data_IF_484633084756
#
_entry.id   IF_484633084756
#
_cell.length_a   1.000
_cell.length_b   1.000
_cell.length_c   1.000
_cell.angle_alpha   90.00
_cell.angle_beta   90.00
_cell.angle_gamma   90.00
#
_symmetry.space_group_name_H-M   'P 1'
#
loop_
_entity.id
_entity.type
_entity.pdbx_description
1 polymer ?
#
# COMPACT_ATOMS: atom_id res chain seq x y z
N UNK A 1 36.19 2.64 -31.04
CA UNK A 1 36.57 2.17 -32.09
C UNK A 1 36.58 0.23 -31.88
N UNK A 2 35.65 -0.06 -32.11
CA UNK A 2 34.98 -1.03 -32.48
C UNK A 2 34.09 -1.53 -33.30
N UNK A 3 34.25 -1.78 -34.74
CA UNK A 3 33.99 -2.60 -35.86
C UNK A 3 34.46 -4.25 -35.97
N UNK A 4 33.65 -4.96 -36.08
CA UNK A 4 33.96 -5.83 -37.09
C UNK A 4 31.94 -6.60 -37.26
N UNK A 5 31.62 -5.77 -38.55
CA UNK A 5 30.24 -6.38 -38.77
C UNK A 5 30.56 -8.43 -38.97
N UNK A 6 28.64 -8.40 -38.88
CA UNK A 6 28.53 -8.98 -39.57
C UNK A 6 27.03 -8.30 -39.89
N UNK A 7 26.39 -7.49 -40.80
CA UNK A 7 25.58 -7.14 -41.56
C UNK A 7 24.87 -8.12 -42.48
N UNK A 8 23.56 -8.49 -41.40
CA UNK A 8 21.83 -9.37 -42.07
C UNK A 8 21.27 -8.15 -42.84
N UNK A 9 20.92 -8.47 -44.08
CA UNK A 9 20.03 -7.74 -44.91
C UNK A 9 19.16 -7.04 -44.67
N UNK A 10 18.95 -6.07 -45.40
CA UNK A 10 18.24 -4.56 -45.13
C UNK A 10 17.38 -4.97 -45.50
N UNK A 11 16.33 -5.63 -44.89
CA UNK A 11 14.67 -5.61 -44.91
C UNK A 11 14.21 -6.36 -43.54
N UNK A 12 14.66 -5.99 -42.57
CA UNK A 12 14.10 -6.09 -41.40
C UNK A 12 14.52 -5.06 -40.46
N UNK A 13 13.49 -4.33 -39.82
CA UNK A 13 13.79 -3.20 -38.56
C UNK A 13 13.90 -4.45 -37.65
N UNK A 14 15.44 -3.88 -36.92
CA UNK A 14 15.94 -4.87 -35.71
C UNK A 14 15.67 -3.94 -34.56
N UNK A 15 15.14 -4.98 -33.55
CA UNK A 15 15.01 -4.02 -32.39
C UNK A 15 16.60 -3.98 -31.46
N UNK A 16 16.65 -2.86 -30.68
CA UNK A 16 17.61 -2.76 -30.07
C UNK A 16 17.47 -2.38 -28.50
N UNK A 17 17.50 -3.01 -27.90
CA UNK A 17 17.46 -3.08 -26.03
C UNK A 17 18.28 -2.74 -25.63
N UNK A 18 18.42 -1.11 -25.31
CA UNK A 18 18.81 -0.21 -24.04
C UNK A 18 19.04 -0.61 -22.85
N UNK A 19 19.64 -0.98 -21.97
CA UNK A 19 19.72 -1.30 -20.55
C UNK A 19 20.20 0.31 -19.95
N UNK A 20 19.29 1.04 -19.04
CA UNK A 20 19.78 2.51 -18.14
C UNK A 20 20.88 1.67 -17.44
N UNK A 21 21.88 2.66 -17.38
CA UNK A 21 22.91 2.19 -16.74
C UNK A 21 22.96 2.07 -14.75
N UNK A 22 21.37 2.80 -14.27
CA UNK A 22 21.46 2.02 -13.19
C UNK A 22 20.74 0.82 -13.29
N UNK A 23 20.25 0.19 -13.77
CA UNK A 23 19.81 -1.17 -14.22
C UNK A 23 21.05 -1.96 -14.33
N UNK A 24 21.96 -1.47 -14.59
CA UNK A 24 23.32 -2.35 -15.34
C UNK A 24 24.00 -2.72 -13.80
N UNK A 25 23.70 -1.16 -13.04
CA UNK A 25 24.16 -1.19 -12.19
C UNK A 25 24.09 -1.97 -10.91
N UNK A 26 22.54 -2.10 -10.58
CA UNK A 26 21.57 -3.39 -9.88
C UNK A 26 22.07 -4.92 -10.52
N UNK A 27 22.24 -5.41 -11.44
CA UNK A 27 22.45 -6.54 -12.26
C UNK A 27 24.02 -6.80 -11.88
N UNK A 28 24.85 -6.14 -11.84
CA UNK A 28 26.43 -6.09 -10.95
C UNK A 28 25.94 -6.68 -9.86
N UNK A 29 25.55 -6.34 -8.51
CA UNK A 29 25.54 -6.21 -7.97
C UNK A 29 24.85 -7.63 -7.53
N UNK A 30 24.59 -8.69 -8.36
CA UNK A 30 23.91 -10.10 -8.61
C UNK A 30 24.52 -10.65 -9.22
N UNK A 31 25.82 -10.09 -9.90
CA UNK A 31 26.89 -11.10 -10.65
C UNK A 31 26.21 -10.95 -11.96
N UNK A 32 25.83 -9.90 -12.50
CA UNK A 32 24.60 -9.63 -13.80
C UNK A 32 23.94 -11.16 -14.21
N UNK A 33 23.15 -11.62 -13.10
CA UNK A 33 22.36 -12.83 -13.43
C UNK A 33 21.01 -11.63 -13.67
N UNK A 34 20.17 -11.93 -14.31
CA UNK A 34 18.41 -11.48 -14.47
C UNK A 34 18.11 -11.87 -13.29
N UNK A 35 17.56 -10.92 -13.22
CA UNK A 35 16.60 -10.63 -11.60
C UNK A 35 14.86 -10.31 -11.48
N UNK A 36 14.51 -10.54 -13.09
CA UNK A 36 13.15 -9.72 -13.39
C UNK A 36 12.42 -11.28 -14.18
N UNK A 37 12.95 -12.32 -14.30
CA UNK A 37 12.61 -13.27 -15.05
C UNK A 37 13.18 -14.62 -14.36
N UNK A 38 12.35 -15.79 -14.50
CA UNK A 38 12.10 -17.04 -13.79
C UNK A 38 13.80 -17.58 -14.11
N UNK A 39 14.50 -17.26 -13.37
CA UNK A 39 15.63 -18.16 -13.54
C UNK A 39 15.84 -19.43 -12.70
N UNK A 40 16.32 -20.52 -13.32
CA UNK A 40 16.60 -21.66 -12.21
C UNK A 40 18.44 -21.81 -11.90
N UNK A 41 18.91 -20.77 -12.32
CA UNK A 41 20.59 -20.93 -12.69
C UNK A 41 21.44 -19.93 -11.67
N UNK A 42 21.48 -20.81 -10.54
CA UNK A 42 22.13 -19.72 -9.53
C UNK A 42 21.83 -19.25 -8.15
N UNK A 43 22.22 -19.48 -7.30
CA UNK A 43 21.51 -18.39 -5.89
C UNK A 43 22.51 -17.81 -5.63
N UNK A 44 22.38 -16.35 -5.79
CA UNK A 44 23.43 -15.36 -5.31
C UNK A 44 22.85 -14.61 -4.30
N UNK A 45 23.81 -14.54 -3.16
CA UNK A 45 22.89 -13.15 -2.56
C UNK A 45 24.09 -11.82 -2.49
N UNK A 46 23.56 -10.90 -2.71
CA UNK A 46 24.52 -9.42 -2.51
C UNK A 46 24.36 -9.37 -1.19
N UNK A 47 26.07 -9.10 -0.93
CA UNK A 47 26.50 -8.21 0.57
C UNK A 47 26.41 -7.05 0.76
N UNK A 48 26.19 -5.90 -0.13
CA UNK A 48 25.95 -5.30 -0.04
C UNK A 48 24.13 -4.60 0.37
N UNK A 49 23.68 -5.15 -0.29
CA UNK A 49 21.48 -5.28 0.04
C UNK A 49 22.00 -6.01 1.36
N UNK A 50 22.50 -6.79 1.79
CA UNK A 50 22.40 -7.85 3.19
C UNK A 50 22.57 -6.75 4.13
N UNK A 51 24.18 -6.03 3.97
CA UNK A 51 24.17 -5.04 4.91
C UNK A 51 23.43 -3.60 5.40
N UNK A 52 22.87 -3.40 4.66
CA UNK A 52 21.85 -2.21 4.08
C UNK A 52 19.80 -2.89 4.50
N UNK A 53 19.65 -3.76 4.28
CA UNK A 53 18.96 -4.64 5.44
C UNK A 53 18.67 -4.53 6.66
N UNK A 54 20.31 -5.17 6.52
CA UNK A 54 20.53 -5.30 8.56
C UNK A 54 20.46 -3.77 8.64
N UNK A 55 21.37 -2.77 8.63
CA UNK A 55 21.36 -1.29 8.86
C UNK A 55 19.81 -0.63 8.71
N UNK A 56 18.77 -0.75 8.03
CA UNK A 56 17.24 -0.69 8.18
C UNK A 56 16.83 -1.37 9.14
N UNK A 57 16.96 -2.69 9.28
CA UNK A 57 16.27 -3.58 10.62
C UNK A 57 16.92 -2.57 12.30
N UNK A 58 17.90 -2.18 11.86
CA UNK A 58 19.09 -1.71 13.18
C UNK A 58 18.39 -0.33 13.31
N UNK A 59 18.05 0.60 12.20
CA UNK A 59 17.68 1.49 12.72
C UNK A 59 15.65 1.72 12.89
N UNK A 60 15.03 0.65 12.41
CA UNK A 60 13.90 0.30 13.17
C UNK A 60 13.52 0.24 14.96
N UNK A 61 14.70 -1.05 14.79
CA UNK A 61 14.76 -1.67 16.38
C UNK A 61 15.55 -0.24 16.93
N UNK A 62 16.25 0.63 16.86
CA UNK A 62 16.59 1.63 17.35
C UNK A 62 15.18 2.64 17.89
N UNK A 63 14.87 2.68 17.13
CA UNK A 63 13.22 3.89 16.36
C UNK A 63 12.54 3.19 17.88
N UNK A 64 12.12 2.04 17.91
CA UNK A 64 11.28 1.52 18.85
C UNK A 64 12.01 0.91 20.34
N UNK A 65 13.06 0.76 19.80
CA UNK A 65 13.59 0.58 21.62
C UNK A 65 13.77 2.31 22.35
N UNK A 66 13.93 3.27 21.82
CA UNK A 66 14.28 4.88 21.87
C UNK A 66 12.96 5.33 22.41
N UNK A 67 11.92 4.98 21.36
CA UNK A 67 10.17 5.28 21.48
C UNK A 67 9.60 3.95 21.98
N UNK A 68 10.13 4.07 23.40
CA UNK A 68 8.84 2.98 24.17
C UNK A 68 7.47 3.64 24.42
N UNK A 69 7.24 4.59 24.48
CA UNK A 69 6.01 4.91 24.18
C UNK A 69 5.40 5.63 23.36
N UNK A 70 4.02 5.46 22.37
CA UNK A 70 3.31 5.61 21.62
C UNK A 70 3.01 7.14 21.31
N UNK A 71 3.05 7.83 22.28
CA UNK A 71 3.15 9.23 21.95
C UNK A 71 4.64 10.15 21.72
N UNK A 72 5.31 9.20 22.03
CA UNK A 72 6.74 9.72 21.65
C UNK A 72 6.97 9.10 20.17
N UNK A 73 6.38 8.10 20.02
CA UNK A 73 7.12 7.81 18.44
C UNK A 73 6.46 8.16 17.72
N UNK A 74 4.68 8.76 17.76
CA UNK A 74 3.61 9.50 17.00
C UNK A 74 4.49 10.97 16.77
N UNK A 75 4.96 11.30 17.81
CA UNK A 75 5.46 12.18 18.03
C UNK A 75 7.06 12.89 17.03
N UNK A 76 8.21 11.53 16.92
CA UNK A 76 9.20 11.32 16.12
C UNK A 76 8.53 11.43 14.78
N UNK A 77 7.49 10.05 14.20
CA UNK A 77 6.99 9.91 13.35
C UNK A 77 6.41 11.43 12.05
N UNK A 78 5.80 12.21 12.80
CA UNK A 78 5.44 13.65 12.79
C UNK A 78 6.29 14.63 12.16
N UNK A 79 7.17 14.35 12.77
CA UNK A 79 8.45 15.36 12.71
C UNK A 79 9.05 14.76 11.21
N UNK A 80 9.47 13.35 10.99
CA UNK A 80 9.86 12.84 10.02
C UNK A 80 8.78 13.20 8.59
N UNK A 81 7.52 12.84 9.14
CA UNK A 81 6.75 13.30 8.09
C UNK A 81 6.90 14.39 7.37
N UNK A 82 6.88 15.61 7.86
CA UNK A 82 7.22 17.11 7.73
C UNK A 82 8.68 16.73 7.30
N UNK A 83 9.97 16.44 7.31
CA UNK A 83 10.90 16.38 6.49
C UNK A 83 11.13 15.48 5.28
N UNK A 84 10.22 14.72 5.49
CA UNK A 84 9.82 13.58 4.10
C UNK A 84 9.20 14.88 3.07
N UNK A 85 8.15 15.12 3.57
CA UNK A 85 7.26 16.22 2.38
C UNK A 85 8.00 17.43 2.13
N UNK A 86 9.13 18.42 3.00
CA UNK A 86 9.88 18.89 2.54
C UNK A 86 10.80 18.57 1.45
N UNK A 87 11.81 17.15 1.70
CA UNK A 87 11.98 17.03 0.67
C UNK A 87 11.45 16.22 -0.69
N UNK A 88 10.61 16.27 -0.22
CA UNK A 88 9.53 15.73 -1.67
C UNK A 88 9.32 17.14 -2.64
N UNK A 89 9.26 18.37 -1.58
CA UNK A 89 8.73 19.56 -2.39
C UNK A 89 9.95 19.85 -3.40
N UNK A 90 11.12 19.76 -2.34
CA UNK A 90 12.75 20.52 -2.88
C UNK A 90 12.62 19.41 -4.42
N UNK A 91 12.73 17.72 -3.99
CA UNK A 91 13.00 16.94 -5.30
C UNK A 91 12.06 17.36 -6.40
N UNK A 92 10.35 17.67 -5.64
CA UNK A 92 9.55 18.23 -7.44
C UNK A 92 9.77 19.58 -8.08
N UNK A 93 10.73 20.33 -7.33
CA UNK A 93 11.08 21.71 -7.73
C UNK A 93 12.65 21.27 -8.42
N UNK A 94 13.14 20.47 -8.27
CA UNK A 94 14.50 19.86 -9.19
C UNK A 94 13.87 19.40 -10.16
N UNK A 95 12.98 18.33 -10.05
CA UNK A 95 12.62 17.63 -11.33
C UNK A 95 12.02 18.70 -12.54
N UNK A 96 11.39 19.17 -12.02
CA UNK A 96 11.15 20.66 -13.27
C UNK A 96 11.78 21.25 -13.79
N UNK A 97 13.18 21.07 -13.41
CA UNK A 97 14.09 21.77 -14.10
C UNK A 97 14.77 21.02 -15.19
N UNK A 98 14.27 19.78 -14.97
CA UNK A 98 14.97 18.88 -16.24
C UNK A 98 14.41 18.94 -17.80
N UNK A 99 13.38 19.39 -18.01
CA UNK A 99 12.57 19.39 -19.35
C UNK A 99 13.48 20.80 -19.97
N UNK A 100 13.63 20.73 -21.30
CA UNK A 100 14.13 21.71 -22.20
C UNK A 100 12.83 22.95 -21.75
N UNK A 101 11.89 22.69 -22.35
CA UNK A 101 10.16 23.23 -22.04
C UNK A 101 9.39 23.04 -21.24
N UNK A 102 9.87 23.68 -19.70
CA UNK A 102 8.45 23.50 -18.31
C UNK A 102 6.93 23.36 -18.63
N UNK A 103 7.20 24.47 -19.80
CA UNK A 103 5.28 24.85 -19.71
C UNK A 103 4.79 23.92 -20.49
N UNK A 104 5.61 23.37 -21.78
CA UNK A 104 4.88 22.22 -22.29
C UNK A 104 4.92 21.07 -21.80
N UNK A 105 5.89 20.51 -20.87
CA UNK A 105 5.83 19.32 -20.37
C UNK A 105 4.81 19.27 -19.11
N UNK A 106 4.60 20.67 -18.41
CA UNK A 106 3.40 21.11 -17.15
C UNK A 106 1.86 20.22 -18.05
N UNK A 107 2.24 21.07 -19.44
CA UNK A 107 0.95 20.72 -20.14
C UNK A 107 0.41 19.45 -20.41
N UNK A 108 1.23 18.78 -21.08
CA UNK A 108 1.62 17.31 -21.44
C UNK A 108 1.23 16.59 -20.46
N UNK A 109 1.84 16.98 -19.42
CA UNK A 109 1.60 16.11 -17.58
C UNK A 109 -0.29 16.61 -17.42
N UNK A 110 -1.25 17.20 -17.68
CA UNK A 110 -2.28 17.52 -17.26
C UNK A 110 -3.16 17.04 -18.47
N UNK A 111 -2.90 17.67 -19.79
CA UNK A 111 -3.56 16.74 -20.75
C UNK A 111 -3.19 15.72 -21.55
N UNK A 112 -4.08 14.40 -20.88
CA UNK A 112 -3.27 13.10 -21.74
C UNK A 112 -4.40 12.78 -23.23
N UNK A 113 -4.12 12.17 -23.33
CA UNK A 113 -4.60 11.35 -24.97
C UNK A 113 -5.62 10.78 -24.11
N UNK A 114 -6.74 10.61 -25.16
CA UNK A 114 -8.25 10.11 -25.14
C UNK A 114 -7.71 8.33 -24.38
N UNK A 115 -7.03 7.64 -25.32
CA UNK A 115 -6.40 6.38 -25.76
C UNK A 115 -5.81 5.93 -24.40
N UNK A 116 -4.94 7.44 -23.76
CA UNK A 116 -4.50 6.92 -22.37
C UNK A 116 -5.10 6.43 -21.33
N UNK A 117 -6.14 7.65 -21.38
CA UNK A 117 -7.10 7.85 -20.35
C UNK A 117 -7.76 6.26 -20.10
N UNK A 118 -8.30 5.80 -21.28
CA UNK A 118 -8.82 4.21 -20.75
C UNK A 118 -7.84 3.38 -20.85
N UNK A 119 -6.90 3.15 -21.04
CA UNK A 119 -6.21 1.83 -20.69
C UNK A 119 -5.50 2.46 -19.38
N UNK A 120 -5.16 3.89 -18.90
CA UNK A 120 -5.04 3.99 -17.38
C UNK A 120 -6.43 3.94 -16.34
N UNK A 121 -7.35 3.63 -16.76
CA UNK A 121 -8.63 3.83 -15.62
C UNK A 121 -8.01 2.58 -14.80
N UNK A 122 -7.98 1.12 -15.43
CA UNK A 122 -7.69 -0.02 -14.62
C UNK A 122 -6.92 0.52 -13.49
N UNK A 123 -5.48 0.98 -14.02
CA UNK A 123 -4.47 1.49 -13.09
C UNK A 123 -4.46 2.40 -11.88
N UNK A 124 -4.92 3.58 -12.48
CA UNK A 124 -5.92 4.68 -11.13
C UNK A 124 -6.38 3.95 -10.13
N UNK A 125 -7.09 2.83 -10.20
CA UNK A 125 -8.22 2.11 -9.51
C UNK A 125 -7.27 1.21 -8.58
N UNK A 126 -6.77 0.73 -8.71
CA UNK A 126 -5.42 0.28 -8.12
C UNK A 126 -4.77 0.92 -7.07
N UNK A 127 -4.16 2.05 -7.71
CA UNK A 127 -3.82 3.01 -6.74
C UNK A 127 -4.45 3.71 -5.64
N UNK A 128 -5.83 4.33 -5.86
CA UNK A 128 -6.49 4.77 -5.17
C UNK A 128 -6.93 3.58 -3.95
N UNK A 129 -7.03 2.16 -4.43
CA UNK A 129 -6.95 1.09 -2.99
C UNK A 129 -5.90 0.90 -2.58
N UNK A 130 -4.65 1.10 -3.18
CA UNK A 130 -3.42 0.71 -2.20
C UNK A 130 -3.09 1.75 -1.46
N UNK A 131 -3.46 3.08 -1.58
CA UNK A 131 -3.62 4.55 -0.59
C UNK A 131 -4.10 4.07 0.30
N UNK A 132 -5.65 4.50 0.20
CA UNK A 132 -6.91 4.60 0.80
C UNK A 132 -7.48 3.36 1.70
N UNK A 133 -7.10 2.42 0.76
CA UNK A 133 -7.23 1.07 1.42
C UNK A 133 -7.46 0.70 3.03
N UNK A 134 -8.28 0.71 3.99
CA UNK A 134 -8.38 0.53 5.30
C UNK A 134 -7.57 -0.71 5.38
N UNK A 135 -7.56 -2.07 4.46
CA UNK A 135 -7.60 -3.22 4.92
C UNK A 135 -6.66 -3.92 5.22
N UNK A 136 -5.22 -2.63 5.50
CA UNK A 136 -4.44 -3.12 6.18
C UNK A 136 -3.90 -3.34 7.54
N UNK A 137 -5.24 -2.42 7.92
CA UNK A 137 -5.55 -1.93 9.27
C UNK A 137 -4.93 -1.11 9.87
N UNK A 138 -4.07 -0.43 9.59
CA UNK A 138 -3.07 0.34 9.83
C UNK A 138 -3.85 1.83 10.04
N UNK A 139 -4.57 2.32 9.27
CA UNK A 139 -5.74 3.48 9.54
C UNK A 139 -6.52 3.30 10.91
N UNK A 140 -6.97 1.84 10.83
CA UNK A 140 -8.24 1.36 11.53
C UNK A 140 -7.43 1.55 13.39
N UNK A 141 -6.46 1.16 13.49
CA UNK A 141 -5.13 1.46 14.66
C UNK A 141 -4.78 2.16 15.13
N UNK A 142 -4.53 3.01 13.62
CA UNK A 142 -4.22 5.10 14.07
C UNK A 142 -5.33 5.88 14.76
N UNK A 143 -6.32 5.31 14.08
CA UNK A 143 -7.58 6.04 14.63
C UNK A 143 -8.33 5.65 15.79
N UNK A 144 -7.61 4.18 16.16
CA UNK A 144 -8.54 3.73 17.93
C UNK A 144 -7.73 4.73 18.75
N UNK A 145 -6.56 5.37 18.54
CA UNK A 145 -5.62 6.50 19.44
C UNK A 145 -6.38 7.66 19.61
N UNK A 146 -7.44 7.71 18.58
CA UNK A 146 -7.99 9.26 18.69
C UNK A 146 -9.02 9.50 19.68
N UNK A 147 -9.62 10.76 19.98
CA UNK A 147 -10.24 11.23 21.13
C UNK A 147 -11.76 10.69 20.42
N UNK A 148 -12.81 10.18 21.14
CA UNK A 148 -13.81 9.97 20.94
C UNK A 148 -14.76 10.72 19.78
N UNK A 149 -14.56 11.94 20.43
CA UNK A 149 -15.03 13.38 19.46
C UNK A 149 -14.38 13.93 18.72
N UNK A 150 -13.17 13.57 18.40
CA UNK A 150 -12.50 14.51 16.95
C UNK A 150 -12.72 14.41 15.80
N UNK A 151 -12.79 15.74 14.81
CA UNK A 151 -12.96 15.95 14.00
C UNK A 151 -13.32 15.24 12.90
N UNK A 152 -13.29 13.72 12.94
CA UNK A 152 -13.01 12.81 11.71
C UNK A 152 -12.79 13.39 10.66
N UNK A 153 -14.39 14.58 9.97
CA UNK A 153 -14.19 14.45 8.63
C UNK A 153 -13.42 15.66 8.48
N UNK A 154 -12.93 16.29 8.91
CA UNK A 154 -11.73 17.66 8.20
C UNK A 154 -10.31 16.45 8.39
N UNK A 155 -9.97 15.85 9.41
CA UNK A 155 -8.82 15.28 9.26
C UNK A 155 -8.66 14.28 8.14
N UNK A 156 -10.06 13.54 7.39
CA UNK A 156 -10.28 12.61 6.70
C UNK A 156 -9.86 13.41 5.05
N UNK A 157 -10.97 14.90 5.10
CA UNK A 157 -9.87 15.82 4.21
C UNK A 157 -8.93 15.59 3.86
N UNK A 158 -8.13 16.37 5.21
CA UNK A 158 -6.56 16.56 4.93
C UNK A 158 -5.81 15.34 4.49
N UNK A 159 -6.14 14.23 5.08
CA UNK A 159 -5.26 12.88 4.48
C UNK A 159 -5.90 12.89 2.99
N UNK A 160 -6.80 12.98 2.58
CA UNK A 160 -6.81 12.55 1.27
C UNK A 160 -6.24 13.98 0.51
N UNK A 161 -6.53 15.23 1.05
CA UNK A 161 -5.62 16.42 -0.04
C UNK A 161 -4.14 16.17 0.03
N UNK A 162 -3.64 15.54 1.02
CA UNK A 162 -1.94 15.25 1.16
C UNK A 162 -1.74 14.29 0.79
N UNK A 163 -2.23 13.22 0.84
CA UNK A 163 -2.29 11.83 -0.45
C UNK A 163 -2.42 12.35 -1.65
N UNK A 164 -3.18 13.08 -2.48
CA UNK A 164 -3.14 13.18 -3.45
C UNK A 164 -1.72 14.16 -3.79
N UNK A 165 -1.37 15.21 -3.24
CA UNK A 165 -0.42 15.99 -3.15
C UNK A 165 1.04 15.25 -3.38
N UNK A 166 1.39 14.18 -2.42
CA UNK A 166 2.11 13.11 -2.49
C UNK A 166 2.60 12.74 -3.70
N UNK A 167 0.53 11.67 -4.28
CA UNK A 167 1.05 11.39 -5.61
C UNK A 167 0.97 11.80 -6.89
N UNK A 168 0.88 13.23 -7.06
CA UNK A 168 0.65 13.87 -8.12
C UNK A 168 1.96 14.59 -8.14
N UNK A 169 2.90 14.80 -7.16
CA UNK A 169 4.47 14.59 -6.98
C UNK A 169 4.76 13.55 -7.40
N UNK A 170 5.14 12.26 -7.30
CA UNK A 170 5.56 11.02 -7.55
C UNK A 170 5.30 10.84 -9.21
N UNK A 171 3.98 11.12 -9.15
CA UNK A 171 4.05 11.00 -10.67
C UNK A 171 4.27 12.18 -11.65
N UNK A 172 4.69 13.15 -11.40
CA UNK A 172 5.17 14.30 -11.82
C UNK A 172 6.74 14.06 -12.16
N UNK A 173 7.65 13.39 -11.19
CA UNK A 173 8.52 12.64 -11.02
C UNK A 173 8.84 11.96 -12.05
N UNK A 174 8.08 10.68 -12.08
CA UNK A 174 8.05 9.86 -13.47
C UNK A 174 8.04 9.99 -14.07
N UNK A 175 6.49 11.10 -14.73
CA UNK A 175 6.35 11.48 -16.11
C UNK A 175 7.56 12.52 -16.59
N UNK A 176 8.47 13.03 -15.92
CA UNK A 176 9.48 13.74 -16.07
C UNK A 176 10.85 12.83 -16.52
N UNK A 177 10.44 11.80 -15.85
CA UNK A 177 11.91 10.56 -16.10
C UNK A 177 11.12 9.91 -17.25
N UNK A 178 10.23 9.63 -17.72
CA UNK A 178 9.80 8.75 -18.90
C UNK A 178 10.03 9.97 -19.90
N UNK A 179 9.39 11.07 -20.41
CA UNK A 179 10.05 11.96 -21.09
C UNK A 179 11.10 12.25 -21.64
N UNK A 180 12.39 12.48 -20.30
CA UNK A 180 13.43 12.34 -20.58
C UNK A 180 14.32 11.14 -21.38
N UNK A 181 14.14 10.07 -21.03
CA UNK A 181 14.46 8.81 -21.46
C UNK A 181 13.59 8.52 -23.23
N UNK A 182 12.21 8.84 -23.75
CA UNK A 182 11.73 9.11 -24.42
C UNK A 182 12.29 9.91 -25.75
N UNK A 183 12.37 11.02 -24.99
CA UNK A 183 13.23 12.10 -25.84
C UNK A 183 14.81 11.51 -26.35
N UNK A 184 15.60 10.88 -25.79
CA UNK A 184 16.83 10.25 -25.74
C UNK A 184 16.46 8.97 -27.04
N UNK A 185 15.16 8.05 -26.20
CA UNK A 185 14.87 6.97 -27.36
C UNK A 185 14.76 7.70 -28.89
N UNK A 186 14.03 8.61 -29.25
CA UNK A 186 13.74 9.44 -30.26
C UNK A 186 15.12 10.37 -31.37
N UNK A 187 15.69 10.74 -30.28
CA UNK A 187 17.44 11.06 -30.79
C UNK A 187 17.63 9.70 -31.67
N UNK A 188 17.55 8.76 -30.63
CA UNK A 188 18.35 7.64 -31.47
C UNK A 188 17.98 7.13 -32.92
N UNK A 189 16.31 6.85 -32.53
CA UNK A 189 15.59 6.09 -33.81
C UNK A 189 16.00 7.47 -35.14
N UNK A 190 15.64 8.63 -34.90
CA UNK A 190 15.76 9.56 -35.68
C UNK A 190 17.49 9.14 -36.60
N UNK A 191 18.33 9.05 -35.67
CA UNK A 191 19.73 8.70 -36.10
C UNK A 191 20.14 7.61 -37.08
N UNK A 192 19.37 6.86 -36.28
CA UNK A 192 19.18 5.25 -37.10
C UNK A 192 17.84 4.47 -37.59
N UNK A 193 17.46 4.89 -38.69
CA UNK A 193 16.36 4.65 -39.05
C UNK A 193 15.87 3.34 -39.54
N UNK A 194 16.75 2.61 -39.41
CA UNK A 194 16.74 1.26 -39.60
C UNK A 194 16.74 0.02 -37.94
N UNK A 195 16.70 0.81 -37.14
CA UNK A 195 16.40 0.37 -35.92
C UNK A 195 15.42 0.68 -34.88
N UNK A 196 14.53 -0.05 -34.02
CA UNK A 196 14.45 0.62 -33.33
C UNK A 196 14.51 0.99 -31.77
N UNK A 197 14.52 1.73 -30.91
CA UNK A 197 15.51 1.54 -29.49
C UNK A 197 14.01 1.00 -28.38
N UNK A 198 14.70 0.04 -27.69
CA UNK A 198 13.70 0.00 -26.33
C UNK A 198 14.25 0.46 -25.53
N UNK A 199 14.34 1.19 -24.41
CA UNK A 199 14.60 1.97 -23.13
C UNK A 199 14.13 0.67 -21.98
N UNK A 200 14.90 0.12 -21.43
CA UNK A 200 14.50 -0.90 -20.70
C UNK A 200 13.98 -0.09 -19.21
N UNK A 201 12.43 0.06 -18.53
CA UNK A 201 12.39 1.28 -17.45
C UNK A 201 12.33 0.40 -16.70
N UNK A 202 13.05 -0.26 -15.59
CA UNK A 202 12.42 -0.74 -14.44
C UNK A 202 12.68 0.07 -13.00
N UNK A 203 11.92 -0.42 -12.29
CA UNK A 203 11.34 0.91 -10.92
C UNK A 203 11.52 2.11 -11.06
N UNK A 204 11.02 2.55 -11.70
CA UNK A 204 11.28 3.55 -12.41
C UNK A 204 11.71 4.94 -11.82
N UNK A 205 10.71 4.84 -10.11
CA UNK A 205 11.41 5.67 -9.03
C UNK A 205 12.44 5.24 -8.22
N UNK A 206 12.63 3.79 -8.33
CA UNK A 206 14.09 3.91 -7.80
C UNK A 206 15.63 3.81 -8.82
N UNK A 207 15.47 3.39 -10.08
CA UNK A 207 16.50 2.92 -11.01
C UNK A 207 16.50 4.15 -12.12
N UNK A 208 15.68 4.21 -12.81
CA UNK A 208 15.48 5.38 -14.04
C UNK A 208 16.06 6.55 -13.41
N UNK A 209 14.95 7.15 -12.22
CA UNK A 209 15.18 8.43 -12.08
C UNK A 209 17.02 8.64 -11.15
N UNK A 210 17.78 7.80 -10.90
CA UNK A 210 18.76 7.75 -10.64
C UNK A 210 19.98 8.09 -11.67
N UNK A 211 19.21 7.29 -12.99
CA UNK A 211 20.56 7.81 -13.89
C UNK A 211 19.72 9.23 -14.74
N UNK A 212 18.76 9.93 -14.17
CA UNK A 212 18.29 11.17 -14.67
C UNK A 212 18.92 12.07 -13.49
N UNK A 213 19.37 11.76 -11.94
CA UNK A 213 19.89 12.45 -11.36
C UNK A 213 21.42 12.58 -11.59
N UNK A 214 21.82 11.41 -12.36
CA UNK A 214 23.38 11.58 -12.23
C UNK A 214 23.78 12.32 -13.76
N UNK A 215 22.74 13.04 -14.35
CA UNK A 215 23.09 13.77 -15.72
C UNK A 215 23.02 15.33 -15.30
N UNK A 216 22.04 15.48 -14.00
CA UNK A 216 22.28 16.94 -13.41
C UNK A 216 22.94 17.11 -12.99
N UNK A 217 23.39 19.03 -13.17
CA UNK A 217 24.48 19.52 -11.85
C UNK A 217 24.27 19.17 -11.06
N UNK A 218 25.59 19.10 -10.11
CA UNK A 218 25.75 18.74 -8.75
C UNK A 218 24.60 17.29 -8.48
N UNK A 219 25.40 16.38 -8.80
CA UNK A 219 24.45 14.55 -9.10
C UNK A 219 24.22 14.41 -7.61
N UNK A 220 25.45 14.17 -7.08
CA UNK A 220 25.63 13.98 -5.44
C UNK A 220 24.81 14.13 -5.08
N UNK A 221 24.78 16.19 -4.63
CA UNK A 221 23.66 16.59 -3.60
C UNK A 221 21.82 15.94 -3.96
N UNK A 222 21.63 15.95 -5.30
CA UNK A 222 20.05 15.54 -5.42
C UNK A 222 20.06 14.25 -5.43
N UNK A 223 21.05 13.15 -5.68
CA UNK A 223 20.95 11.58 -5.43
C UNK A 223 21.11 11.50 -3.32
N UNK A 224 21.33 12.02 -2.98
CA UNK A 224 21.42 12.18 -1.39
C UNK A 224 20.27 12.80 -0.92
N UNK A 225 19.71 14.18 -1.63
CA UNK A 225 18.17 14.82 -1.12
C UNK A 225 17.00 13.35 -1.23
N UNK A 226 17.10 13.40 -2.68
CA UNK A 226 15.76 12.02 -3.08
C UNK A 226 16.38 10.68 -2.24
N UNK A 227 17.50 10.01 -2.45
CA UNK A 227 17.67 8.63 -1.93
C UNK A 227 17.21 8.56 -0.23
N UNK A 228 17.29 10.04 -0.02
CA UNK A 228 17.23 10.16 1.98
C UNK A 228 15.10 10.42 1.88
N UNK A 229 15.07 11.27 1.07
CA UNK A 229 13.70 11.11 1.11
C UNK A 229 12.88 9.73 0.90
N UNK A 230 13.11 8.72 -0.16
CA UNK A 230 12.77 7.83 -0.33
C UNK A 230 13.00 6.16 1.07
N UNK A 231 14.43 6.82 2.08
CA UNK A 231 14.26 6.24 2.92
C UNK A 231 13.46 6.41 3.88
N UNK A 232 13.32 7.80 4.51
CA UNK A 232 12.88 8.36 5.26
C UNK A 232 10.91 7.90 5.12
N UNK A 233 10.73 7.92 3.51
CA UNK A 233 8.98 7.31 3.19
C UNK A 233 8.97 5.87 4.05
N UNK A 234 10.14 4.80 3.86
CA UNK A 234 10.05 3.66 3.76
C UNK A 234 9.87 3.71 4.94
N UNK A 235 10.87 3.89 5.90
CA UNK A 235 11.47 3.74 7.20
C UNK A 235 9.81 4.13 7.99
N UNK A 236 9.22 5.63 7.52
CA UNK A 236 7.45 6.10 8.17
C UNK A 236 6.61 4.46 8.20
N UNK A 237 6.94 4.18 6.68
CA UNK A 237 5.39 3.11 6.60
C UNK A 237 6.26 2.37 7.39
N UNK A 238 6.58 1.60 7.53
CA UNK A 238 7.61 0.45 8.00
C UNK A 238 6.92 0.27 9.60
N UNK A 239 7.34 1.49 10.25
CA UNK A 239 6.93 2.07 11.78
C UNK A 239 5.61 2.01 11.84
N UNK A 240 5.10 2.76 11.06
CA UNK A 240 3.60 2.43 11.07
C UNK A 240 3.29 1.48 11.13
N UNK A 241 3.06 0.40 10.11
CA UNK A 241 2.58 -1.14 9.98
C UNK A 241 3.12 -1.62 11.61
N UNK A 242 4.26 -1.96 11.75
CA UNK A 242 4.69 -2.65 12.34
C UNK A 242 4.14 -2.03 14.02
N UNK A 243 3.74 -0.76 13.95
CA UNK A 243 3.15 -0.60 15.37
C UNK A 243 1.53 -0.83 14.95
N UNK A 244 0.70 -0.80 14.11
CA UNK A 244 -0.44 -1.72 13.60
C UNK A 244 -0.43 -3.03 14.42
N UNK A 245 0.86 -3.57 13.80
CA UNK A 245 0.76 -5.35 13.83
C UNK A 245 0.95 -5.52 15.01
N UNK A 246 1.78 -5.07 16.04
CA UNK A 246 2.19 -4.93 17.77
C UNK A 246 0.53 -4.27 18.37
N UNK A 247 -0.14 -3.42 18.24
CA UNK A 247 -1.19 -2.95 18.55
C UNK A 247 -2.14 -3.73 18.56
N UNK A 248 -2.35 -4.43 18.00
CA UNK A 248 -3.75 -5.75 17.44
C UNK A 248 -2.87 -7.07 18.23
N UNK A 249 -1.67 -7.68 18.39
CA UNK A 249 -1.43 -8.27 19.47
C UNK A 249 -1.36 -8.22 20.75
N UNK A 250 -1.26 -7.07 21.18
CA UNK A 250 -1.44 -6.56 22.65
C UNK A 250 -3.08 -6.28 22.79
N UNK A 251 -4.02 -6.00 21.86
CA UNK A 251 -4.95 -5.14 22.31
C UNK A 251 -5.82 -6.68 22.35
N UNK A 252 -5.36 -7.93 21.67
CA UNK A 252 -6.06 -9.58 21.99
C UNK A 252 -5.12 -10.19 23.07
N UNK A 253 -4.18 -10.27 23.13
CA UNK A 253 -3.58 -10.95 24.50
C UNK A 253 -3.12 -9.66 25.61
N UNK A 254 -3.70 -9.80 26.32
CA UNK A 254 -3.37 -9.04 28.24
C UNK A 254 -2.08 -9.60 28.37
N UNK A 255 -2.09 -10.50 28.51
CA UNK A 255 -0.36 -11.67 29.02
C UNK A 255 0.89 -10.43 28.58
N UNK A 256 0.75 -10.75 27.23
CA UNK A 256 1.60 -10.12 25.86
C UNK A 256 1.85 -8.54 26.72
N UNK A 257 0.89 -7.67 27.31
CA UNK A 257 1.22 -6.39 27.82
C UNK A 257 2.00 -6.18 28.98
N UNK A 258 2.75 -6.97 29.61
CA UNK A 258 3.53 -7.20 30.34
C UNK A 258 4.68 -7.24 29.85
N UNK A 259 4.93 -7.87 28.95
CA UNK A 259 6.43 -7.96 28.08
C UNK A 259 6.35 -7.31 26.54
N UNK A 260 5.89 -5.92 26.29
CA UNK A 260 6.14 -5.64 25.27
C UNK A 260 7.14 -5.61 24.27
N UNK A 261 7.66 -4.53 25.27
CA UNK A 261 9.58 -4.66 24.42
C UNK A 261 10.15 -5.37 24.10
N UNK A 262 10.03 -7.25 24.83
CA UNK A 262 10.52 -8.45 24.26
C UNK A 262 9.61 -8.57 23.37
N UNK A 263 8.32 -8.79 23.36
CA UNK A 263 7.78 -9.24 22.39
C UNK A 263 7.49 -8.55 21.13
N UNK A 264 7.94 -6.86 20.89
CA UNK A 264 8.24 -6.37 20.18
C UNK A 264 9.79 -6.31 19.19
N UNK A 265 10.88 -6.75 20.40
CA UNK A 265 12.24 -7.27 19.75
C UNK A 265 12.15 -8.72 18.92
N UNK A 266 11.32 -9.11 19.02
CA UNK A 266 10.83 -10.54 18.77
C UNK A 266 10.26 -10.67 17.65
N UNK A 267 9.31 -9.83 17.35
CA UNK A 267 8.51 -9.87 16.30
C UNK A 267 9.56 -8.64 14.54
N UNK A 268 10.58 -8.06 15.86
CA UNK A 268 11.04 -7.55 14.49
C UNK A 268 11.78 -8.09 14.62
N UNK A 269 12.51 -9.19 15.33
CA UNK A 269 13.70 -10.04 14.64
C UNK A 269 13.57 -11.07 13.54
N UNK A 270 11.94 -11.37 13.62
CA UNK A 270 11.21 -12.53 12.95
C UNK A 270 11.23 -11.86 11.53
N UNK A 271 10.89 -10.65 11.46
CA UNK A 271 10.61 -10.33 10.47
C UNK A 271 11.84 -9.36 9.99
N UNK A 272 13.44 -9.49 10.54
CA UNK A 272 14.18 -9.15 9.94
C UNK A 272 14.85 -10.43 8.94
N UNK A 273 14.50 -11.77 9.89
CA UNK A 273 14.90 -13.19 9.12
C UNK A 273 14.43 -13.15 7.98
N UNK A 274 12.76 -12.92 7.81
CA UNK A 274 12.39 -12.98 6.98
C UNK A 274 12.70 -11.95 5.89
N UNK A 275 12.57 -11.06 5.90
CA UNK A 275 13.43 -10.07 4.77
C UNK A 275 14.85 -10.74 4.12
N UNK A 276 15.91 -11.01 5.28
CA UNK A 276 16.82 -11.65 4.33
C UNK A 276 16.73 -12.48 2.90
N UNK A 277 15.20 -12.93 2.70
CA UNK A 277 15.45 -13.89 1.28
C UNK A 277 15.40 -12.86 0.24
N UNK A 278 14.61 -11.44 0.48
CA UNK A 278 14.66 -10.96 -0.73
C UNK A 278 16.09 -10.18 -1.11
N UNK A 279 17.15 -10.19 -0.08
CA UNK A 279 18.55 -10.02 -0.24
C UNK A 279 19.01 -11.26 -1.40
N UNK A 280 18.48 -12.07 -2.08
CA UNK A 280 18.67 -13.30 -3.23
C UNK A 280 18.54 -12.58 -4.25
N UNK A 281 19.45 -13.27 -5.63
CA UNK A 281 18.99 -13.05 -6.58
C UNK A 281 17.12 -13.37 -7.15
N UNK A 282 16.84 -14.54 -6.87
CA UNK A 282 15.63 -15.00 -6.67
C UNK A 282 14.32 -14.06 -5.84
N UNK A 283 14.95 -14.01 -4.61
CA UNK A 283 14.15 -12.55 -3.70
C UNK A 283 13.93 -11.58 -4.32
N UNK A 284 14.52 -11.15 -5.43
CA UNK A 284 14.01 -9.90 -6.17
C UNK A 284 12.76 -10.44 -6.82
N UNK A 285 13.54 -11.38 -7.40
CA UNK A 285 11.44 -11.91 -8.65
C UNK A 285 10.53 -12.06 -7.67
N UNK A 286 10.49 -12.77 -6.07
CA UNK A 286 9.77 -12.99 -5.37
C UNK A 286 9.02 -11.98 -4.58
N UNK A 287 9.62 -10.86 -4.73
CA UNK A 287 9.12 -9.40 -4.31
C UNK A 287 8.59 -8.97 -5.32
N UNK A 288 8.54 -8.98 -6.65
CA UNK A 288 7.80 -8.54 -7.99
C UNK A 288 6.07 -9.11 -7.59
N UNK A 289 6.31 -10.54 -7.57
CA UNK A 289 5.14 -11.58 -7.44
C UNK A 289 4.40 -11.15 -6.29
N UNK A 290 5.00 -11.29 -4.90
CA UNK A 290 4.36 -10.75 -3.61
C UNK A 290 3.38 -9.32 -3.75
N UNK A 291 4.27 -8.43 -4.64
CA UNK A 291 3.60 -7.38 -4.61
C UNK A 291 2.42 -6.92 -5.37
N UNK A 292 2.21 -7.83 -5.96
CA UNK A 292 0.96 -8.15 -6.94
C UNK A 292 0.22 -8.96 -5.57
N UNK A 293 0.57 -10.02 -5.23
CA UNK A 293 -0.61 -10.62 -4.45
C UNK A 293 -0.73 -9.49 -3.03
N UNK A 294 0.02 -8.93 -2.43
CA UNK A 294 -0.22 -8.22 -1.36
C UNK A 294 -1.32 -7.00 -1.71
N UNK A 295 -1.35 -6.78 -3.00
CA UNK A 295 -2.72 -5.75 -4.22
C UNK A 295 -4.02 -6.43 -3.71
N UNK A 296 -3.63 -8.10 -4.35
CA UNK A 296 -4.77 -8.79 -4.26
C UNK A 296 -5.78 -8.63 -2.54
N UNK A 297 -4.82 -9.06 -1.82
CA UNK A 297 -4.96 -9.29 -0.33
C UNK A 297 -5.75 -8.31 0.11
N UNK A 298 -4.85 -7.19 -0.04
CA UNK A 298 -5.41 -5.62 0.51
C UNK A 298 -6.86 -5.59 -0.12
N UNK A 299 -6.83 -5.49 -1.51
CA UNK A 299 -8.32 -5.70 -2.06
C UNK A 299 -9.85 -6.42 -1.45
N UNK A 300 -9.21 -7.39 -1.15
CA UNK A 300 -10.04 -8.69 -0.84
C UNK A 300 -10.48 -8.47 1.03
N UNK A 301 -9.45 -7.66 1.61
CA UNK A 301 -9.36 -7.47 2.94
C UNK A 301 -10.23 -6.23 2.89
N UNK A 302 -10.09 -4.76 2.47
CA UNK A 302 -11.26 -4.26 1.93
C UNK A 302 -12.20 -4.28 2.13
N UNK A 303 -12.78 -5.30 0.93
CA UNK A 303 -14.26 -5.45 0.40
C UNK A 303 -14.66 -6.50 1.70
N UNK A 304 -14.31 -7.54 2.36
CA UNK A 304 -14.32 -8.46 3.72
C UNK A 304 -14.52 -7.17 4.53
N UNK A 305 -13.78 -6.16 4.62
CA UNK A 305 -14.29 -4.97 6.00
C UNK A 305 -15.73 -4.13 5.54
N UNK A 306 -16.10 -3.87 4.37
CA UNK A 306 -17.30 -3.25 3.83
C UNK A 306 -18.48 -4.06 4.07
N UNK A 307 -18.02 -5.90 3.67
CA UNK A 307 -19.18 -6.43 3.95
C UNK A 307 -19.52 -6.75 5.29
N UNK A 308 -18.63 -7.12 6.46
CA UNK A 308 -18.66 -7.12 7.47
C UNK A 308 -19.63 -5.85 8.21
N UNK A 309 -19.11 -4.75 7.82
CA UNK A 309 -19.46 -3.71 8.59
C UNK A 309 -21.05 -3.09 7.65
N UNK A 310 -21.20 -2.99 6.93
CA UNK A 310 -22.14 -2.94 5.88
C UNK A 310 -23.46 -3.79 5.89
N UNK A 311 -23.20 -4.89 6.00
CA UNK A 311 -24.27 -5.91 5.62
C UNK A 311 -24.35 -6.97 7.12
N UNK A 312 -23.42 -6.87 7.70
CA UNK A 312 -23.59 -8.03 8.66
C UNK A 312 -23.63 -7.35 10.08
N UNK A 313 -22.50 -6.13 10.20
CA UNK A 313 -23.06 -5.32 11.50
C UNK A 313 -24.23 -4.65 10.83
N UNK A 314 -24.31 -4.14 9.81
CA UNK A 314 -25.71 -3.65 9.51
C UNK A 314 -25.83 -2.10 9.06
N UNK A 315 -25.90 -1.58 8.02
CA UNK A 315 -25.71 0.22 7.79
C UNK A 315 -26.42 0.64 8.99
N UNK A 316 -27.58 0.72 9.33
CA UNK A 316 -28.97 1.48 10.62
C UNK A 316 -27.76 1.47 11.78
N UNK A 317 -26.92 0.52 12.28
CA UNK A 317 -26.48 0.62 13.51
C UNK A 317 -25.04 1.53 13.01
N UNK A 318 -24.42 1.01 12.08
CA UNK A 318 -22.99 2.09 11.56
C UNK A 318 -23.24 3.30 11.48
N UNK A 319 -24.38 3.80 10.81
CA UNK A 319 -24.68 5.19 10.78
C UNK A 319 -24.84 5.63 12.38
N UNK A 320 -25.85 5.27 13.02
CA UNK A 320 -26.24 5.88 13.89
C UNK A 320 -24.54 5.73 15.11
N UNK A 321 -24.09 5.19 14.95
CA UNK A 321 -22.36 5.40 15.41
C UNK A 321 -21.54 6.19 14.84
N UNK A 322 -21.87 6.53 13.68
CA UNK A 322 -21.38 7.49 13.29
C UNK A 322 -21.83 8.94 13.65
N UNK A 323 -23.11 9.07 13.49
CA UNK A 323 -24.20 10.40 13.84
C UNK A 323 -23.42 10.51 15.75
N UNK A 324 -23.53 9.70 16.18
CA UNK A 324 -23.33 10.17 17.54
C UNK A 324 -22.39 10.59 18.08
N UNK A 325 -20.95 9.71 16.97
CA UNK A 325 -19.55 10.14 17.13
C UNK A 325 -19.33 11.57 16.37
N UNK A 326 -19.87 12.07 15.34
CA UNK A 326 -19.72 13.08 14.32
C UNK A 326 -20.53 14.32 15.27
N UNK A 327 -21.61 13.89 16.01
CA UNK A 327 -22.51 14.85 16.34
C UNK A 327 -23.33 15.63 15.03
N UNK A 328 -23.14 14.97 14.09
CA UNK A 328 -23.74 15.38 12.87
C UNK A 328 -24.77 14.58 12.00
N UNK A 329 -25.64 14.72 11.64
CA UNK A 329 -26.47 13.65 10.71
C UNK A 329 -25.95 13.47 9.22
N UNK A 330 -25.57 12.00 9.39
CA UNK A 330 -25.02 11.40 8.28
C UNK A 330 -25.94 11.13 7.18
N UNK A 331 -25.50 11.70 5.67
CA UNK A 331 -26.53 11.62 4.60
C UNK A 331 -26.69 9.98 4.35
N UNK A 332 -27.77 9.87 3.99
CA UNK A 332 -28.34 8.22 3.56
C UNK A 332 -27.39 8.36 2.11
N UNK A 333 -27.77 9.15 1.51
CA UNK A 333 -26.65 8.37 0.33
C UNK A 333 -25.30 8.36 0.30
N UNK A 334 -24.60 9.22 1.33
CA UNK A 334 -23.13 8.70 1.68
C UNK A 334 -23.24 6.70 1.91
N UNK A 335 -24.00 6.96 2.64
CA UNK A 335 -23.89 5.27 2.47
C UNK A 335 -24.28 4.13 1.88
N UNK A 336 -25.35 4.51 1.19
CA UNK A 336 -26.03 3.82 0.06
C UNK A 336 -24.78 3.78 -1.19
N UNK A 337 -23.76 5.05 -1.69
CA UNK A 337 -22.68 5.22 -2.25
C UNK A 337 -21.42 4.07 -1.81
N UNK A 338 -21.57 4.17 -0.26
CA UNK A 338 -20.59 3.35 0.18
C UNK A 338 -20.81 2.09 0.15
N UNK A 339 -22.05 1.05 0.28
CA UNK A 339 -22.94 0.38 0.07
C UNK A 339 -22.61 -0.71 -0.75
N UNK A 340 -23.03 0.35 -2.27
CA UNK A 340 -23.16 -0.85 -3.50
C UNK A 340 -22.14 0.10 -4.12
N UNK A 341 -21.73 1.15 -4.19
CA UNK A 341 -20.94 1.39 -5.81
C UNK A 341 -19.05 1.23 -5.18
N UNK A 342 -18.89 1.29 -4.16
CA UNK A 342 -17.20 0.88 -3.73
C UNK A 342 -17.20 -0.58 -3.33
N UNK A 343 -18.15 -1.99 -3.22
CA UNK A 343 -18.08 -3.11 -3.11
C UNK A 343 -17.99 -3.31 -4.70
N UNK A 344 -18.90 -2.54 -5.15
CA UNK A 344 -19.03 -2.83 -6.77
C UNK A 344 -17.34 -2.66 -7.89
N UNK A 345 -17.17 -1.55 -6.83
CA UNK A 345 -15.56 -1.30 -7.62
C UNK A 345 -14.58 -2.48 -7.12
N UNK A 346 -14.56 -1.89 -5.92
CA UNK A 346 -14.22 -3.60 -5.35
C UNK A 346 -14.03 -4.70 -6.12
N UNK A 347 -15.16 -5.16 -6.21
CA UNK A 347 -14.83 -6.65 -6.81
C UNK A 347 -14.37 -6.49 -8.21
N UNK A 348 -14.59 -5.61 -9.22
CA UNK A 348 -14.24 -5.18 -10.40
C UNK A 348 -12.25 -5.16 -10.49
N UNK A 349 -11.94 -4.29 -8.94
CA UNK A 349 -10.93 -4.33 -9.21
C UNK A 349 -10.27 -5.65 -8.76
N UNK A 350 -10.62 -6.68 -7.51
CA UNK A 350 -10.19 -7.95 -7.03
C UNK A 350 -10.38 -8.70 -8.50
N UNK A 351 -11.02 -8.81 -9.21
CA UNK A 351 -10.91 -9.69 -11.07
C UNK A 351 -9.88 -9.29 -11.30
N UNK A 352 -9.54 -8.05 -11.66
CA UNK A 352 -8.24 -7.26 -12.75
C UNK A 352 -7.04 -7.68 -11.71
N UNK A 353 -6.84 -7.59 -10.46
CA UNK A 353 -5.93 -7.62 -9.77
C UNK A 353 -5.08 -9.11 -9.39
N UNK A 354 -6.61 -10.12 -8.93
CA UNK A 354 -6.68 -11.34 -9.51
C UNK A 354 -5.67 -11.86 -10.83
N UNK A 355 -6.37 -11.73 -11.75
CA UNK A 355 -6.06 -12.05 -12.99
C UNK A 355 -4.64 -11.89 -13.10
N UNK A 356 -3.82 -10.63 -12.98
CA UNK A 356 -2.66 -9.88 -13.13
C UNK A 356 -1.69 -11.44 -12.12
N UNK A 357 -2.16 -10.95 -10.84
CA UNK A 357 -1.31 -11.89 -9.91
C UNK A 357 -1.24 -13.41 -10.53
N UNK A 358 -2.01 -14.12 -11.46
CA UNK A 358 -2.48 -15.43 -11.97
C UNK A 358 -1.17 -15.30 -12.85
N UNK A 359 -1.19 -14.62 -13.79
CA UNK A 359 0.01 -14.50 -14.70
C UNK A 359 0.96 -14.55 -14.29
N UNK A 360 1.48 -13.66 -13.53
CA UNK A 360 2.58 -13.67 -12.50
C UNK A 360 3.11 -15.21 -12.09
N UNK A 361 2.18 -15.72 -11.39
CA UNK A 361 2.31 -17.13 -10.48
C UNK A 361 2.50 -17.95 -11.98
N UNK A 362 1.68 -18.38 -12.87
CA UNK A 362 1.52 -19.08 -13.61
C UNK A 362 3.26 -18.76 -14.75
N UNK A 363 4.07 -17.69 -14.35
CA UNK A 363 5.22 -17.48 -14.81
C UNK A 363 6.35 -17.83 -13.54
N UNK A 364 5.96 -18.13 -12.32
CA UNK A 364 6.87 -18.06 -11.78
C UNK A 364 7.12 -19.58 -11.27
N UNK A 365 8.49 -19.85 -10.90
CA UNK A 365 9.08 -20.65 -10.38
C UNK A 365 8.32 -21.78 -9.11
N UNK A 366 8.42 -23.29 -8.93
CA UNK A 366 7.99 -23.93 -8.15
C UNK A 366 8.09 -23.34 -6.69
N UNK A 367 9.24 -22.77 -6.58
CA UNK A 367 9.73 -21.70 -5.08
C UNK A 367 8.55 -20.85 -4.98
N UNK A 368 7.91 -20.46 -5.78
CA UNK A 368 7.16 -19.04 -5.52
C UNK A 368 5.82 -19.74 -5.22
N UNK A 369 5.53 -20.88 -5.92
CA UNK A 369 4.14 -21.14 -5.22
C UNK A 369 3.86 -21.51 -3.97
N UNK A 370 5.33 -22.75 -3.62
CA UNK A 370 5.34 -23.00 -1.94
C UNK A 370 5.46 -21.48 -0.88
N UNK A 371 6.02 -20.70 -1.68
CA UNK A 371 5.99 -19.14 -0.17
C UNK A 371 4.84 -18.74 -0.75
N UNK A 372 4.14 -18.64 -1.79
CA UNK A 372 2.88 -18.15 -2.15
C UNK A 372 1.38 -19.11 -0.81
N UNK A 373 1.70 -20.15 -0.98
CA UNK A 373 1.25 -21.29 -0.14
C UNK A 373 0.86 -20.90 1.28
N UNK A 374 2.24 -20.22 1.69
CA UNK A 374 2.75 -20.39 3.10
C UNK A 374 2.24 -18.60 3.51
N UNK A 375 2.48 -17.98 2.96
CA UNK A 375 2.54 -16.46 2.78
C UNK A 375 1.31 -15.37 2.52
N UNK A 376 0.19 -16.60 1.74
CA UNK A 376 -1.16 -15.79 1.11
C UNK A 376 -2.01 -17.07 1.60
N UNK A 377 -1.99 -18.21 0.91
CA UNK A 377 -2.99 -19.07 1.50
C UNK A 377 -3.67 -19.48 2.48
N UNK A 378 -2.61 -19.53 3.71
CA UNK A 378 -2.19 -20.69 4.93
C UNK A 378 -3.03 -19.19 6.25
N UNK A 379 -2.91 -17.62 5.51
CA UNK A 379 -3.48 -16.76 6.00
C UNK A 379 -4.19 -16.45 5.80
N UNK A 380 -5.42 -16.91 4.38
CA UNK A 380 -6.36 -16.75 4.13
C UNK A 380 -6.96 -17.51 4.65
N UNK A 381 -6.75 -18.80 5.12
CA UNK A 381 -7.69 -19.98 5.49
C UNK A 381 -7.96 -19.58 7.02
N UNK A 382 -6.97 -18.96 7.25
CA UNK A 382 -7.38 -18.75 8.59
C UNK A 382 -8.93 -18.30 9.26
N UNK A 383 -8.77 -17.29 8.23
CA UNK A 383 -10.39 -16.38 8.19
C UNK A 383 -11.26 -17.23 8.54
N UNK A 384 -11.80 -18.52 7.36
CA UNK A 384 -13.06 -19.45 7.37
C UNK A 384 -12.61 -20.58 8.68
N UNK A 385 -11.08 -20.75 8.79
CA UNK A 385 -10.76 -21.85 10.20
C UNK A 385 -11.39 -21.19 11.66
N UNK A 386 -11.47 -19.92 11.70
CA UNK A 386 -11.58 -19.20 12.67
C UNK A 386 -12.68 -19.41 12.79
N UNK A 387 -13.56 -18.76 11.60
CA UNK A 387 -15.27 -18.84 11.74
C UNK A 387 -15.71 -20.36 12.36
N UNK A 388 -15.16 -21.16 11.50
CA UNK A 388 -15.97 -22.56 11.68
C UNK A 388 -15.71 -22.61 13.54
N UNK A 389 -14.22 -22.52 14.00
CA UNK A 389 -14.04 -23.01 15.52
C UNK A 389 -14.80 -21.90 16.14
N UNK A 390 -15.10 -20.85 16.00
CA UNK A 390 -15.94 -20.14 17.39
C UNK A 390 -17.61 -20.42 16.96
N UNK A 391 -18.09 -21.09 15.76
CA UNK A 391 -19.09 -22.46 15.33
C UNK A 391 -19.16 -23.25 16.24
N UNK A 392 -18.50 -24.00 16.06
CA UNK A 392 -18.11 -25.23 16.79
C UNK A 392 -18.12 -25.22 18.60
N UNK A 393 -17.64 -24.09 19.18
CA UNK A 393 -18.01 -23.68 20.35
C UNK A 393 -19.23 -23.21 20.93
N UNK A 394 -20.24 -22.54 20.15
CA UNK A 394 -21.37 -22.13 20.21
C UNK A 394 -22.75 -23.07 20.78
N UNK A 395 -23.16 -22.98 21.60
CA UNK A 395 -24.17 -23.75 21.39
C UNK A 395 -25.58 -24.15 20.37
N UNK A 396 -26.15 -24.77 20.09
CA UNK A 396 -27.63 -24.56 19.60
C UNK A 396 -27.34 -25.00 17.91
N UNK A 397 -28.00 -25.10 17.11
CA UNK A 397 -28.06 -25.40 15.75
C UNK A 397 -27.66 -24.70 14.94
N UNK A 398 -26.90 -24.89 13.78
CA UNK A 398 -26.27 -24.82 12.42
C UNK A 398 -26.53 -22.61 12.51
N UNK A 399 -28.03 -22.56 11.59
CA UNK A 399 -28.44 -21.28 11.72
C UNK A 399 -28.34 -20.59 13.38
N UNK A 400 -28.60 -21.15 14.27
CA UNK A 400 -28.84 -20.17 15.51
C UNK A 400 -27.48 -19.93 16.03
N UNK A 401 -26.05 -20.82 16.06
CA UNK A 401 -25.24 -20.28 16.07
C UNK A 401 -24.65 -19.49 15.34
N UNK A 402 -24.45 -19.55 14.06
CA UNK A 402 -24.06 -18.65 12.65
C UNK A 402 -24.57 -17.09 13.16
N UNK A 403 -26.03 -16.96 13.13
CA UNK A 403 -26.93 -15.52 13.45
C UNK A 403 -26.34 -15.39 14.80
N UNK A 404 -25.68 -16.13 16.11
CA UNK A 404 -25.12 -15.71 17.58
C UNK A 404 -23.76 -15.24 17.15
N UNK A 405 -23.12 -16.24 16.31
CA UNK A 405 -21.68 -15.19 16.11
C UNK A 405 -21.80 -14.31 15.40
N UNK A 406 -22.49 -13.92 14.44
CA UNK A 406 -22.72 -12.18 13.54
C UNK A 406 -23.00 -11.33 14.70
N UNK A 407 -23.63 -11.73 16.15
CA UNK A 407 -24.17 -10.60 16.74
C UNK A 407 -22.64 -9.48 17.21
N UNK A 408 -23.01 -8.47 17.16
CA UNK A 408 -21.71 -7.54 17.89
C UNK A 408 -21.93 -8.13 19.19
N UNK A 409 -20.88 -7.84 19.99
CA UNK A 409 -20.41 -7.94 21.56
C UNK A 409 -20.62 -5.98 21.74
N UNK A 410 -21.31 -5.86 22.76
CA UNK A 410 -21.59 -4.92 23.67
C UNK A 410 -20.14 -3.57 23.39
N UNK A 411 -20.32 -2.90 22.50
CA UNK A 411 -18.86 -1.85 22.67
C UNK A 411 -19.56 -0.80 23.38
N UNK A 412 -19.10 -0.26 24.00
CA UNK A 412 -19.45 1.08 24.58
C UNK A 412 -16.99 2.19 24.87
N UNK A 413 -18.05 3.62 24.45
CA UNK A 413 -16.82 4.76 24.47
C UNK A 413 -16.11 4.32 25.77
N UNK A 414 -14.47 4.69 25.65
CA UNK A 414 -14.03 4.37 27.18
C UNK A 414 -14.06 5.36 27.92
N UNK A 415 -14.18 6.43 27.45
CA UNK A 415 -14.12 7.41 28.82
C UNK A 415 -15.98 7.69 29.09
N UNK A 416 -16.05 7.62 30.75
CA UNK A 416 -16.72 7.83 31.34
C UNK A 416 -18.54 8.16 30.79
N UNK A 417 -18.05 9.76 30.54
CA UNK A 417 -18.94 10.38 30.37
C UNK A 417 -19.40 10.32 28.89
N UNK A 418 -18.91 9.93 28.09
CA UNK A 418 -19.15 9.51 26.44
C UNK A 418 -19.78 7.89 26.81
N UNK A 419 -19.60 7.50 26.93
CA UNK A 419 -19.94 6.17 27.87
C UNK A 419 -21.45 6.52 28.53
N UNK A 420 -21.97 7.78 29.21
CA UNK A 420 -22.99 7.44 29.66
C UNK A 420 -23.88 8.24 28.94
N UNK A 421 -23.52 8.78 27.99
CA UNK A 421 -24.21 9.95 26.91
C UNK A 421 -24.81 8.67 25.57
N UNK A 422 -24.30 7.88 25.48
CA UNK A 422 -24.05 6.36 24.40
C UNK A 422 -24.80 5.67 24.91
N UNK A 423 -25.02 5.11 26.60
CA UNK A 423 -26.51 4.62 26.86
C UNK A 423 -27.99 4.81 27.05
N UNK A 424 -28.00 6.49 27.23
CA UNK A 424 -28.61 7.25 27.29
C UNK A 424 -29.41 7.41 25.67
N UNK A 425 -28.24 8.06 24.70
CA UNK A 425 -28.80 7.70 23.16
C UNK A 425 -29.75 6.56 23.06
N UNK A 426 -28.83 5.65 23.10
CA UNK A 426 -29.47 4.17 22.83
C UNK A 426 -30.92 4.03 23.58
N UNK A 427 -30.84 4.36 25.63
CA UNK A 427 -32.39 4.16 25.80
C UNK A 427 -33.15 4.61 24.93
N UNK A 428 -33.04 6.23 24.06
CA UNK A 428 -34.51 6.88 23.90
C UNK A 428 -34.63 6.43 22.34
N UNK A 429 -32.91 5.90 21.62
CA UNK A 429 -33.73 5.26 20.64
C UNK A 429 -34.54 3.77 20.58
N UNK A 430 -34.40 3.09 21.70
CA UNK A 430 -35.15 2.00 21.88
C UNK A 430 -36.68 2.37 22.20
N UNK A 431 -36.71 3.82 23.30
CA UNK A 431 -37.81 3.82 23.42
C UNK A 431 -38.76 4.75 22.27
N UNK A 432 -38.33 5.58 21.21
CA UNK A 432 -38.94 6.01 20.03
C UNK A 432 -39.48 4.49 19.21
N UNK A 433 -38.33 3.63 18.67
CA UNK A 433 -38.72 2.52 17.92
C UNK A 433 -39.75 1.53 18.51
N UNK A 434 -40.02 1.33 20.04
CA UNK A 434 -41.08 1.04 21.01
C UNK A 434 -42.37 1.80 20.41
N UNK A 435 -42.05 3.02 20.57
CA UNK A 435 -43.66 4.17 20.75
C UNK A 435 -44.07 3.86 19.06
N UNK A 436 -42.82 4.35 18.67
CA UNK A 436 -43.19 3.79 16.47
C UNK A 436 -44.05 2.53 16.41
N UNK A 437 -43.50 1.55 17.20
CA UNK A 437 -44.29 0.13 17.17
C UNK A 437 -45.23 -0.19 17.51
N UNK A 438 -45.81 1.14 18.53
CA UNK A 438 -47.34 1.20 19.63
C UNK A 438 -48.08 1.53 18.19
N UNK A 439 -47.63 2.42 17.57
CA UNK A 439 -48.32 3.33 16.70
C UNK A 439 -48.63 2.82 15.51
N UNK A 440 -47.91 1.75 14.59
CA UNK A 440 -48.16 1.08 13.82
C UNK A 440 -49.18 -0.52 14.33
N UNK A 441 -49.44 -0.76 15.31
CA UNK A 441 -49.79 -1.74 15.94
C UNK A 441 -51.23 -1.45 15.88
N UNK A 442 -51.83 -0.36 16.38
CA UNK A 442 -52.54 0.75 16.81
C UNK A 442 -53.46 0.88 15.43
N UNK A 443 -52.94 1.22 14.01
CA UNK A 443 -53.11 1.88 13.17
C UNK A 443 -53.47 0.29 11.87
N UNK A 444 -53.95 -0.69 12.66
CA UNK A 444 -54.19 -1.86 12.01
C UNK A 444 -55.21 -2.38 13.11
#
# INVERSE_FOLDING_TARGET
>A
MLTNDTTPNANFSWFVMHEIPSNLFLKTRFNNLELFEPNDEGFYISWEILLCTFLTWTIISSIFYKCRSIEKLGTVLRYLIFITLALLLITVIRFSLVPSNLTQAIYDFFIPNRFTLIQSFSCVSIFVISVFGAGWGTVISLASFNKFKSPITQNSWTICLGQMFVFLSFAFIVFVTDNYFDEIKEAYDEQNPNSYAFINKLWVLYLSTGSVLAEMSWPNLWCIIFYLMLILTALITMSICLLSTLQSIFDDFENYRTRKTELTFIVIGLLAICSLYTCSNQGVFLHVIFANDTVVTQTALNLLLFLVVLWVYGRVRFQRDLEFMLSERFSNCKIYMLRFVSPLCLIVMLLATFFIAFMYHNVGSWIVQIAALLFIVLPWLYVPGYMIYIMLQTTGTYKTRFKRCCRPMDWYPVELEDRQRYEQAMRNTDMTHQLNSLDEETAT
#
